data_IF_696553334772
#
_entry.id   IF_696553334772
#
_cell.length_a   1.000
_cell.length_b   1.000
_cell.length_c   1.000
_cell.angle_alpha   90.00
_cell.angle_beta   90.00
_cell.angle_gamma   90.00
#
_symmetry.space_group_name_H-M   'P 1'
#
loop_
_entity.id
_entity.type
_entity.pdbx_description
1 polymer ?
#
# COMPACT_ATOMS: atom_id res chain seq x y z
N UNK A 1 -33.72 -19.87 15.81
CA UNK A 1 -33.70 -18.65 16.63
C UNK A 1 -31.96 -17.88 17.34
N UNK A 2 -32.00 -16.85 17.87
CA UNK A 2 -31.26 -16.43 18.43
C UNK A 2 -29.29 -16.56 17.12
N UNK A 3 -29.44 -15.51 16.39
CA UNK A 3 -28.13 -14.62 15.61
C UNK A 3 -27.55 -13.81 17.44
N UNK A 4 -26.11 -14.03 17.47
CA UNK A 4 -25.23 -13.51 18.21
C UNK A 4 -24.53 -12.48 17.31
N UNK A 5 -24.85 -10.93 16.89
CA UNK A 5 -24.26 -10.15 16.06
C UNK A 5 -23.03 -9.97 17.04
N UNK A 6 -21.32 -10.26 16.45
CA UNK A 6 -19.88 -9.75 17.25
C UNK A 6 -20.01 -8.41 16.40
N UNK A 7 -20.37 -7.44 17.52
CA UNK A 7 -20.06 -6.17 17.55
C UNK A 7 -18.43 -5.54 16.55
N UNK A 8 -18.72 -5.09 15.43
CA UNK A 8 -17.20 -4.69 15.07
C UNK A 8 -17.37 -2.83 15.36
N UNK A 9 -16.75 -2.89 16.17
CA UNK A 9 -16.43 -1.18 17.78
C UNK A 9 -14.83 -1.74 18.00
N UNK A 10 -13.97 -2.34 17.69
CA UNK A 10 -12.51 -2.56 17.99
C UNK A 10 -11.16 -2.47 16.88
N UNK A 11 -11.61 -2.20 15.84
CA UNK A 11 -10.43 -1.98 14.78
C UNK A 11 -9.91 -0.40 14.86
N UNK A 12 -10.25 0.73 15.69
CA UNK A 12 -9.73 1.89 15.53
C UNK A 12 -8.59 2.39 16.63
N UNK A 13 -8.51 1.57 17.36
CA UNK A 13 -7.71 1.72 18.94
C UNK A 13 -6.18 1.58 17.99
N UNK A 14 -5.96 -0.09 17.82
CA UNK A 14 -4.94 0.15 17.84
C UNK A 14 -4.20 0.55 16.50
N UNK A 15 -4.23 1.08 15.40
CA UNK A 15 -3.59 2.23 14.52
C UNK A 15 -3.06 3.55 15.23
N UNK A 16 -3.69 3.97 16.19
CA UNK A 16 -3.35 5.23 16.95
C UNK A 16 -1.89 5.23 17.63
N UNK A 17 -2.09 3.48 18.46
CA UNK A 17 -0.92 3.60 19.67
C UNK A 17 0.63 3.08 18.78
N UNK A 18 0.95 2.87 17.57
CA UNK A 18 1.40 3.01 17.18
C UNK A 18 2.42 4.01 16.52
N UNK A 19 1.45 5.12 16.50
CA UNK A 19 2.20 6.21 15.42
C UNK A 19 2.96 6.93 16.36
N UNK A 20 2.51 6.93 18.05
CA UNK A 20 2.77 7.42 18.86
C UNK A 20 4.08 6.98 19.34
N UNK A 21 4.75 5.82 19.38
CA UNK A 21 5.74 5.06 20.00
C UNK A 21 7.15 5.51 18.90
N UNK A 22 6.47 5.84 17.55
CA UNK A 22 7.94 6.96 16.86
C UNK A 22 8.69 7.82 16.69
N UNK A 23 7.67 8.40 17.78
CA UNK A 23 8.35 10.33 18.25
C UNK A 23 9.25 10.50 19.08
N UNK A 24 9.80 8.57 19.24
CA UNK A 24 11.11 9.13 20.36
C UNK A 24 12.70 8.97 20.43
N UNK A 25 12.68 9.34 19.20
CA UNK A 25 14.37 8.87 18.47
C UNK A 25 14.77 10.03 17.21
N UNK A 26 14.60 11.03 18.01
CA UNK A 26 14.82 12.36 16.95
C UNK A 26 16.45 12.39 17.50
N UNK A 27 17.29 12.19 16.69
CA UNK A 27 18.73 12.55 17.13
C UNK A 27 18.36 13.98 16.27
N UNK A 28 18.82 14.38 17.12
CA UNK A 28 18.58 16.59 16.63
C UNK A 28 19.93 16.85 15.92
N UNK A 29 19.87 16.43 14.70
CA UNK A 29 20.88 17.35 13.51
C UNK A 29 19.74 18.68 13.32
N UNK A 30 20.79 20.22 13.41
CA UNK A 30 20.50 21.39 12.87
C UNK A 30 20.41 21.64 11.60
N UNK A 31 19.99 20.90 10.86
CA UNK A 31 19.39 21.22 9.86
C UNK A 31 18.16 21.31 9.48
N UNK A 32 17.48 22.32 8.94
CA UNK A 32 16.62 22.35 8.96
C UNK A 32 15.37 21.83 7.61
N UNK A 33 15.77 20.38 7.75
CA UNK A 33 15.25 19.58 6.91
C UNK A 33 14.36 18.77 7.52
N UNK A 34 13.06 18.00 6.62
CA UNK A 34 12.33 17.23 6.84
C UNK A 34 12.47 16.29 7.89
N UNK A 35 12.31 16.04 9.00
CA UNK A 35 12.68 14.80 9.49
C UNK A 35 11.57 13.42 9.48
N UNK A 36 10.32 13.75 9.18
CA UNK A 36 9.46 12.72 8.22
C UNK A 36 8.08 13.42 7.55
N UNK A 37 7.44 12.32 7.63
CA UNK A 37 5.85 12.37 6.83
C UNK A 37 4.99 11.52 7.60
N UNK A 38 3.97 12.11 7.20
CA UNK A 38 2.65 10.76 7.51
C UNK A 38 1.88 11.49 6.35
N UNK A 39 1.54 10.53 5.39
CA UNK A 39 0.90 10.62 3.81
C UNK A 39 -0.35 9.82 4.10
N UNK A 40 -1.36 10.15 3.21
CA UNK A 40 -2.76 9.97 3.08
C UNK A 40 -2.88 9.53 1.65
N UNK A 41 -3.23 8.56 1.25
CA UNK A 41 -2.99 7.70 -0.23
C UNK A 41 -4.48 7.52 -0.70
N UNK A 42 -4.73 8.10 -1.78
CA UNK A 42 -5.13 7.42 -2.78
C UNK A 42 -4.82 7.16 -4.13
N UNK A 43 -5.54 5.97 -5.30
CA UNK A 43 -5.21 5.95 -6.07
C UNK A 43 -5.90 4.87 -6.52
N UNK A 44 -5.29 3.87 -8.00
CA UNK A 44 -5.90 2.61 -8.22
C UNK A 44 -4.67 1.77 -8.67
N UNK A 45 -5.51 0.56 -8.17
CA UNK A 45 -4.64 -0.74 -8.39
C UNK A 45 -4.73 -1.63 -9.31
N UNK A 46 -3.92 -2.18 -10.36
CA UNK A 46 -4.32 -3.15 -11.42
C UNK A 46 -3.09 -3.99 -11.10
N UNK A 47 -3.76 -5.37 -10.91
CA UNK A 47 -2.81 -6.72 -11.07
C UNK A 47 -2.12 -7.28 -12.43
N UNK A 48 -1.03 -7.20 -12.42
CA UNK A 48 -0.24 -8.07 -13.44
C UNK A 48 -0.74 -9.39 -14.20
N UNK A 49 -0.54 -9.28 -15.43
CA UNK A 49 -1.37 -11.13 -15.51
C UNK A 49 -0.35 -11.95 -15.20
N UNK A 50 -1.04 -12.81 -14.78
CA UNK A 50 -0.33 -14.05 -14.30
C UNK A 50 0.05 -14.65 -15.65
N UNK A 51 1.40 -15.74 -16.04
CA UNK A 51 1.96 -16.21 -16.59
C UNK A 51 0.43 -17.48 -16.83
N UNK A 52 0.62 -17.73 -18.13
CA UNK A 52 0.16 -19.08 -19.22
C UNK A 52 0.50 -20.24 -18.23
N UNK A 53 -0.56 -21.45 -18.17
CA UNK A 53 -1.96 -21.07 -18.41
C UNK A 53 -2.71 -20.29 -17.99
N UNK A 54 -2.75 -19.73 -16.63
CA UNK A 54 -3.72 -19.15 -15.75
C UNK A 54 -4.14 -18.25 -16.01
N UNK A 55 -3.07 -17.63 -17.05
CA UNK A 55 -3.80 -16.19 -17.49
C UNK A 55 -4.47 -15.47 -16.59
N UNK A 56 -5.21 -14.24 -16.47
CA UNK A 56 -5.58 -12.90 -15.87
C UNK A 56 -7.03 -13.46 -15.38
N UNK A 57 -6.73 -14.87 -14.70
CA UNK A 57 -7.57 -15.55 -13.34
C UNK A 57 -8.30 -14.54 -12.47
N UNK A 58 -7.52 -13.29 -11.83
CA UNK A 58 -7.66 -11.88 -11.18
C UNK A 58 -8.69 -11.63 -11.79
N UNK A 59 -8.69 -10.89 -13.19
CA UNK A 59 -8.96 -10.11 -13.88
C UNK A 59 -10.39 -10.38 -14.12
N UNK A 60 -10.43 -12.01 -14.58
CA UNK A 60 -12.10 -12.46 -14.80
C UNK A 60 -12.76 -12.33 -13.33
N UNK A 61 -11.99 -12.58 -12.31
CA UNK A 61 -13.07 -12.95 -10.99
C UNK A 61 -13.68 -11.57 -10.52
N UNK A 62 -12.20 -10.38 -10.60
CA UNK A 62 -12.38 -9.17 -9.85
C UNK A 62 -12.56 -7.60 -10.50
N UNK A 63 -11.83 -7.79 -11.80
CA UNK A 63 -11.95 -7.25 -12.83
C UNK A 63 -10.78 -6.41 -13.07
N UNK A 64 -10.65 -5.41 -13.87
CA UNK A 64 -9.59 -4.59 -14.23
C UNK A 64 -8.64 -4.02 -13.63
N UNK A 65 -9.52 -3.01 -12.70
CA UNK A 65 -8.55 -2.43 -11.82
C UNK A 65 -9.42 -1.82 -10.61
N UNK A 66 -8.92 -1.21 -9.64
CA UNK A 66 -9.98 -0.52 -8.67
C UNK A 66 -9.14 0.37 -7.12
N UNK A 67 -10.01 0.83 -6.57
CA UNK A 67 -9.27 1.53 -5.18
C UNK A 67 -8.49 1.13 -4.71
N UNK A 68 -7.46 2.08 -4.68
CA UNK A 68 -6.74 1.55 -3.39
C UNK A 68 -6.37 3.08 -2.40
N UNK A 69 -6.29 2.73 -1.12
CA UNK A 69 -6.64 4.20 -0.14
C UNK A 69 -5.18 3.55 1.02
N UNK A 70 -4.72 4.46 1.90
CA UNK A 70 -4.00 4.33 2.10
C UNK A 70 -2.60 5.32 3.25
N UNK A 71 -2.18 5.08 3.93
CA UNK A 71 -1.63 6.15 4.93
C UNK A 71 -0.27 5.26 4.44
N UNK A 72 0.72 6.55 4.29
CA UNK A 72 2.17 6.28 4.31
C UNK A 72 3.24 6.91 5.48
N UNK A 73 3.87 6.29 6.55
CA UNK A 73 4.85 6.75 7.26
C UNK A 73 6.12 7.24 6.65
N UNK A 74 6.97 7.90 6.76
CA UNK A 74 8.33 8.24 6.54
C UNK A 74 9.07 8.95 7.59
N UNK A 75 10.44 8.98 7.24
CA UNK A 75 11.54 9.21 8.10
C UNK A 75 12.83 9.31 7.12
N UNK A 76 13.06 10.92 7.22
CA UNK A 76 14.67 11.15 6.78
C UNK A 76 15.68 10.45 7.34
N UNK A 77 16.31 9.85 6.91
CA UNK A 77 17.60 9.34 7.16
C UNK A 77 18.75 10.36 6.63
N UNK A 78 19.92 9.79 6.05
CA UNK A 78 21.12 10.33 5.51
C UNK A 78 21.06 10.45 3.91
N UNK A 79 21.53 11.71 3.22
CA UNK A 79 21.99 11.95 2.03
C UNK A 79 20.57 11.94 1.50
N UNK A 80 19.39 12.31 1.49
CA UNK A 80 17.94 13.01 1.32
C UNK A 80 17.37 11.48 1.04
N UNK A 81 17.75 10.31 1.53
CA UNK A 81 17.15 8.82 2.07
C UNK A 81 16.33 9.00 2.35
N UNK A 82 15.18 8.35 2.51
CA UNK A 82 13.64 8.30 3.26
C UNK A 82 13.79 6.64 3.77
N UNK A 83 13.23 6.06 4.58
CA UNK A 83 12.44 5.11 5.16
C UNK A 83 11.19 5.50 4.71
N UNK A 84 10.57 4.61 4.53
CA UNK A 84 8.67 4.51 4.37
C UNK A 84 8.01 3.07 4.82
N UNK A 85 6.90 2.97 5.61
CA UNK A 85 6.48 2.13 5.93
C UNK A 85 4.82 2.11 5.18
N UNK A 86 4.16 1.78 4.35
CA UNK A 86 2.84 1.75 4.35
C UNK A 86 1.97 0.87 4.01
N UNK A 87 1.14 1.16 4.46
CA UNK A 87 -0.41 0.55 5.06
C UNK A 87 -1.44 0.57 4.27
N UNK A 88 -1.93 -0.17 3.16
CA UNK A 88 -3.07 0.57 2.61
C UNK A 88 -4.13 -0.94 2.43
N UNK A 89 -5.85 -0.02 2.03
CA UNK A 89 -6.44 -1.39 2.17
C UNK A 89 -7.01 -1.36 0.33
N UNK A 90 -7.21 -2.55 0.08
CA UNK A 90 -7.76 -2.40 -1.70
C UNK A 90 -9.10 -3.43 -0.94
N UNK A 91 -10.16 -2.89 -1.86
CA UNK A 91 -11.48 -3.90 -2.05
C UNK A 91 -11.66 -4.28 -3.10
N UNK A 92 -12.30 -5.45 -3.63
CA UNK A 92 -12.89 -5.96 -4.02
C UNK A 92 -14.27 -6.70 -4.27
N UNK A 93 -15.01 -6.62 -4.93
CA UNK A 93 -16.01 -7.62 -5.03
C UNK A 93 -16.06 -7.91 -6.59
N UNK A 94 -16.25 -9.35 -6.62
CA UNK A 94 -16.52 -10.40 -7.58
C UNK A 94 -16.96 -11.55 -7.95
N UNK A 95 -17.71 -12.16 -8.99
CA UNK A 95 -17.89 -13.60 -9.08
C UNK A 95 -17.32 -14.45 -9.38
N UNK A 96 -17.23 -15.54 -8.59
CA UNK A 96 -16.97 -16.67 -8.80
C UNK A 96 -17.00 -17.95 -9.96
N UNK A 97 -16.07 -17.92 -10.88
CA UNK A 97 -16.02 -18.69 -12.63
C UNK A 97 -17.35 -19.66 -12.48
N UNK A 98 -17.33 -20.50 -11.77
CA UNK A 98 -17.82 -21.42 -12.35
C UNK A 98 -19.31 -21.40 -11.12
N UNK A 99 -19.14 -20.71 -10.09
CA UNK A 99 -20.91 -21.13 -9.42
C UNK A 99 -21.46 -20.01 -9.37
N UNK A 100 -20.90 -18.84 -10.09
CA UNK A 100 -21.55 -17.28 -10.32
C UNK A 100 -21.56 -16.93 -8.89
N UNK A 101 -21.43 -17.60 -7.70
CA UNK A 101 -21.37 -17.06 -6.48
C UNK A 101 -20.67 -15.63 -6.18
N UNK A 102 -20.92 -14.69 -6.33
CA UNK A 102 -20.57 -13.11 -4.72
C UNK A 102 -19.53 -13.93 -4.10
N UNK A 103 -18.47 -13.12 -4.67
CA UNK A 103 -17.00 -13.15 -3.94
C UNK A 103 -16.39 -12.21 -3.26
N UNK A 104 -15.95 -11.72 -2.05
CA UNK A 104 -15.51 -10.11 -1.46
C UNK A 104 -13.87 -10.78 -1.14
N UNK A 105 -12.99 -9.81 -1.90
CA UNK A 105 -11.18 -9.91 -1.68
C UNK A 105 -10.66 -8.98 -1.07
N UNK A 106 -10.78 -9.17 0.10
CA UNK A 106 -9.87 -7.63 0.80
C UNK A 106 -8.09 -8.15 0.93
N UNK A 107 -7.70 -7.58 0.37
CA UNK A 107 -6.03 -6.97 0.25
C UNK A 107 -5.87 -6.11 1.16
N UNK A 108 -4.74 -5.78 2.38
CA UNK A 108 -3.84 -5.09 3.01
C UNK A 108 -2.58 -5.35 2.48
N UNK A 109 -1.91 -4.57 1.98
CA UNK A 109 -0.49 -4.76 1.34
C UNK A 109 0.09 -3.61 2.54
N UNK A 110 1.57 -3.97 2.96
CA UNK A 110 2.24 -3.99 4.06
C UNK A 110 3.42 -3.59 3.62
N UNK A 111 3.65 -2.44 2.86
CA UNK A 111 5.09 -2.22 2.12
C UNK A 111 6.13 -1.31 3.13
N UNK A 112 7.47 -1.89 3.00
CA UNK A 112 8.42 -1.43 3.71
C UNK A 112 9.73 -1.26 2.93
N UNK A 113 10.39 -0.10 2.51
CA UNK A 113 11.72 0.05 2.06
C UNK A 113 12.35 1.72 2.25
N UNK A 114 13.70 2.14 1.26
CA UNK A 114 13.54 3.37 1.20
C UNK A 114 13.50 3.38 -0.43
N UNK A 115 13.54 5.41 0.22
CA UNK A 115 13.94 6.25 -1.36
C UNK A 115 14.66 7.29 -1.14
N UNK A 116 14.80 8.07 -2.39
CA UNK A 116 15.92 8.93 -2.68
C UNK A 116 15.23 9.85 -3.15
N UNK A 117 15.03 10.80 -2.51
CA UNK A 117 14.22 12.18 -2.67
C UNK A 117 15.46 13.29 -3.03
N UNK A 118 15.16 13.67 -4.32
CA UNK A 118 15.91 15.21 -4.39
C UNK A 118 15.21 16.73 -4.69
N UNK A 119 15.45 17.22 -3.68
CA UNK A 119 15.10 18.50 -3.32
C UNK A 119 15.34 19.58 -4.11
N UNK A 120 14.31 19.90 -5.50
CA UNK A 120 15.15 20.63 -6.33
C UNK A 120 13.53 22.06 -6.40
N UNK A 121 13.50 22.10 -5.27
CA UNK A 121 12.91 23.48 -4.71
C UNK A 121 11.46 23.04 -4.65
N UNK A 122 10.32 23.41 -5.21
CA UNK A 122 8.60 23.33 -5.07
C UNK A 122 8.85 21.83 -5.72
N UNK A 123 9.51 21.41 -6.18
CA UNK A 123 9.40 19.77 -7.50
C UNK A 123 10.56 18.84 -6.07
N UNK A 124 10.23 17.54 -5.79
CA UNK A 124 11.02 16.77 -5.03
C UNK A 124 10.67 15.43 -5.86
N UNK A 125 11.30 14.93 -7.17
CA UNK A 125 11.09 13.51 -6.77
C UNK A 125 11.72 12.78 -6.47
N UNK A 126 11.35 11.67 -6.69
CA UNK A 126 11.91 10.37 -5.58
C UNK A 126 12.10 9.13 -6.15
N UNK A 127 12.64 8.55 -6.22
CA UNK A 127 12.85 7.10 -6.62
C UNK A 127 12.77 5.93 -5.56
N UNK A 128 12.70 5.12 -5.59
CA UNK A 128 12.51 3.94 -4.06
C UNK A 128 12.35 2.72 -4.68
N UNK A 129 12.36 1.72 -3.67
CA UNK A 129 12.21 0.23 -3.87
C UNK A 129 12.32 -0.62 -2.37
N UNK A 130 11.81 -1.78 -2.55
CA UNK A 130 11.32 -2.31 -1.29
C UNK A 130 10.26 -3.81 -1.42
N UNK A 131 10.10 -3.85 -0.61
CA UNK A 131 9.36 -4.95 0.24
C UNK A 131 7.82 -4.93 0.30
N UNK A 132 6.92 -6.16 -0.18
CA UNK A 132 5.88 -6.04 0.08
C UNK A 132 5.43 -7.58 1.16
N UNK A 133 4.31 -7.39 1.64
CA UNK A 133 3.30 -8.19 2.77
C UNK A 133 1.96 -8.42 2.19
N UNK A 134 1.46 -8.56 1.01
CA UNK A 134 0.08 -8.69 0.88
C UNK A 134 -0.49 -9.65 1.84
N UNK A 135 -1.10 -9.46 2.79
CA UNK A 135 -2.17 -10.18 3.12
C UNK A 135 -3.65 -10.29 2.71
N UNK A 136 -4.30 -11.20 2.39
CA UNK A 136 -5.58 -11.13 1.62
C UNK A 136 -6.28 -12.11 2.50
N UNK A 137 -7.51 -11.95 2.31
CA UNK A 137 -8.62 -12.43 3.10
C UNK A 137 -10.05 -12.83 1.94
N UNK A 138 -10.30 -13.88 1.35
CA UNK A 138 -10.86 -13.99 0.53
C UNK A 138 -11.90 -15.13 1.12
N UNK A 139 -13.55 -14.61 1.25
CA UNK A 139 -14.78 -14.93 1.56
C UNK A 139 -15.28 -14.90 0.80
N UNK A 140 -15.91 -16.62 0.38
CA UNK A 140 -16.86 -17.02 -0.53
C UNK A 140 -17.96 -18.16 0.11
N UNK A 141 -19.29 -18.40 -0.22
CA UNK A 141 -20.39 -19.47 0.34
C UNK A 141 -19.55 -20.94 0.44
N UNK A 142 -18.29 -21.01 -0.13
CA UNK A 142 -17.76 -22.45 -0.55
C UNK A 142 -16.64 -22.38 1.14
N UNK A 143 -15.92 -21.21 1.70
CA UNK A 143 -15.19 -21.16 2.61
C UNK A 143 -14.63 -19.85 2.51
N UNK A 144 -13.79 -19.09 4.06
CA UNK A 144 -12.97 -18.62 3.72
C UNK A 144 -11.34 -18.52 3.91
N UNK A 145 -10.81 -17.87 3.19
CA UNK A 145 -9.57 -18.14 3.11
C UNK A 145 -8.11 -17.05 3.34
N UNK A 146 -7.14 -17.01 4.53
CA UNK A 146 -6.61 -15.85 4.55
C UNK A 146 -5.49 -16.57 4.53
N UNK A 147 -4.21 -15.69 3.94
CA UNK A 147 -2.51 -16.22 3.62
C UNK A 147 -2.30 -14.75 3.64
N UNK A 148 -1.19 -15.23 3.43
CA UNK A 148 -0.10 -13.67 2.64
C UNK A 148 1.23 -14.28 1.51
N UNK A 149 1.30 -13.09 0.68
CA UNK A 149 2.30 -13.16 -0.01
C UNK A 149 3.33 -12.45 0.07
N UNK A 150 4.79 -12.62 -0.09
CA UNK A 150 5.55 -11.95 -0.39
C UNK A 150 6.12 -10.92 -1.16
N UNK A 151 6.68 -9.97 -1.80
CA UNK A 151 6.86 -9.60 -2.88
C UNK A 151 8.20 -8.00 -2.43
N UNK A 152 8.43 -7.70 -4.06
CA UNK A 152 9.35 -6.67 -3.97
C UNK A 152 9.04 -5.51 -4.65
N UNK A 153 9.10 -4.51 -4.38
CA UNK A 153 8.80 -3.24 -5.44
C UNK A 153 9.47 -2.05 -5.59
N UNK A 154 9.48 -1.82 -6.70
CA UNK A 154 10.15 0.04 -6.92
C UNK A 154 8.48 0.47 -7.51
N UNK A 155 9.00 2.30 -6.97
CA UNK A 155 8.24 3.26 -6.69
C UNK A 155 8.88 4.92 -7.25
N UNK A 156 8.08 5.37 -7.93
CA UNK A 156 8.64 6.67 -8.52
C UNK A 156 7.40 7.74 -8.18
N UNK A 157 7.91 8.63 -7.58
CA UNK A 157 7.05 10.10 -7.62
C UNK A 157 7.92 11.71 -7.27
N UNK A 158 6.92 12.47 -6.89
CA UNK A 158 6.98 13.72 -7.40
C UNK A 158 6.14 14.06 -5.79
N UNK A 159 6.88 14.98 -5.06
CA UNK A 159 6.60 15.94 -4.07
C UNK A 159 6.21 17.34 -4.79
N UNK A 160 5.23 17.93 -4.23
CA UNK A 160 4.86 19.37 -4.38
C UNK A 160 5.21 20.33 -2.96
N UNK A 161 5.58 20.95 -3.20
CA UNK A 161 5.88 21.89 -1.36
C UNK A 161 6.13 22.97 -1.49
N UNK A 162 5.11 23.82 -1.85
CA UNK A 162 5.11 25.34 -2.56
C UNK A 162 6.09 25.94 -1.62
N UNK A 163 6.25 25.65 0.07
CA UNK A 163 7.58 26.06 1.06
C UNK A 163 7.93 25.33 1.98
N UNK A 164 9.04 25.56 2.25
CA UNK A 164 9.60 24.88 2.68
C UNK A 164 9.15 25.28 4.74
N UNK A 165 8.51 26.24 4.93
CA UNK A 165 7.32 26.82 5.88
C UNK A 165 6.26 26.26 5.84
N UNK A 166 6.01 25.79 4.82
CA UNK A 166 4.70 25.15 4.53
C UNK A 166 4.98 23.14 5.20
N UNK A 167 4.40 22.60 5.86
CA UNK A 167 4.67 21.25 5.99
C UNK A 167 3.54 20.07 5.13
N UNK A 168 3.34 20.77 4.29
CA UNK A 168 2.05 20.26 3.41
C UNK A 168 3.14 19.92 2.05
N UNK A 169 2.73 18.43 1.68
CA UNK A 169 3.47 17.59 0.77
C UNK A 169 2.17 17.31 -0.33
N UNK A 170 2.07 17.62 -1.45
CA UNK A 170 1.53 16.90 -2.29
C UNK A 170 2.33 16.35 -3.12
N UNK A 171 1.61 14.82 -2.94
CA UNK A 171 2.53 13.82 -3.29
C UNK A 171 1.79 13.14 -4.69
N UNK A 172 2.27 12.36 -5.97
CA UNK A 172 2.00 11.98 -7.66
C UNK A 172 2.82 10.80 -7.47
N UNK A 173 2.56 9.44 -7.50
CA UNK A 173 3.18 8.26 -7.62
C UNK A 173 2.81 7.30 -8.37
N UNK A 174 3.35 6.70 -8.58
CA UNK A 174 3.28 5.07 -9.48
C UNK A 174 4.70 3.95 -8.33
N UNK A 175 3.75 2.72 -8.50
CA UNK A 175 4.72 1.77 -7.72
C UNK A 175 4.13 0.59 -8.72
N UNK A 176 5.27 -0.31 -9.06
CA UNK A 176 5.39 -1.64 -9.33
C UNK A 176 5.50 -2.43 -8.60
N UNK A 177 4.80 -3.52 -8.66
CA UNK A 177 5.17 -4.23 -7.19
C UNK A 177 5.17 -6.29 -8.17
N UNK A 178 6.37 -6.87 -7.76
CA UNK A 178 6.16 -8.10 -8.34
C UNK A 178 6.03 -9.01 -7.05
N UNK A 179 5.18 -9.80 -6.75
CA UNK A 179 4.36 -10.41 -5.65
C UNK A 179 3.71 -11.68 -6.91
N UNK A 180 3.89 -12.87 -5.96
CA UNK A 180 3.88 -13.95 -7.03
C UNK A 180 3.70 -15.41 -5.72
N UNK A 181 2.43 -16.12 -6.34
CA UNK A 181 2.52 -17.34 -5.24
C UNK A 181 1.85 -18.93 -5.93
N UNK A 182 2.16 -19.54 -5.72
CA UNK A 182 1.81 -20.96 -5.97
C UNK A 182 0.47 -21.59 -5.24
N UNK A 183 -0.32 -22.10 -6.71
CA UNK A 183 -1.88 -22.79 -5.90
C UNK A 183 -1.76 -24.15 -6.65
N UNK A 184 -1.55 -25.51 -6.09
CA UNK A 184 -1.89 -26.07 -7.30
C UNK A 184 -0.93 -26.18 -8.13
N UNK A 185 1.01 -25.91 -8.13
CA UNK A 185 1.82 -25.75 -9.05
C UNK A 185 1.36 -24.74 -9.92
N UNK A 186 0.51 -23.75 -10.20
CA UNK A 186 -0.10 -22.22 -10.58
C UNK A 186 0.53 -21.61 -9.68
N UNK A 187 1.16 -20.67 -11.02
CA UNK A 187 1.42 -19.76 -10.45
C UNK A 187 1.05 -18.51 -10.83
N UNK A 188 0.30 -17.34 -9.51
CA UNK A 188 -0.25 -16.80 -9.76
C UNK A 188 0.14 -15.62 -8.95
N UNK A 189 0.31 -14.38 -9.85
CA UNK A 189 0.23 -12.98 -9.75
C UNK A 189 -0.29 -12.42 -8.91
N UNK A 190 -0.19 -11.66 -7.55
CA UNK A 190 -0.85 -10.89 -6.94
C UNK A 190 0.01 -9.41 -6.98
N UNK A 191 0.72 -9.11 -7.61
CA UNK A 191 1.74 -7.86 -7.70
C UNK A 191 0.92 -6.91 -8.80
N UNK A 192 1.55 -6.15 -9.25
CA UNK A 192 0.71 -5.08 -10.20
C UNK A 192 1.33 -3.74 -10.12
N UNK A 193 0.57 -2.96 -10.96
CA UNK A 193 1.01 -1.26 -11.15
C UNK A 193 -0.05 -0.57 -9.81
N UNK A 194 0.27 0.45 -9.90
CA UNK A 194 -0.52 1.14 -8.24
C UNK A 194 0.22 2.88 -9.37
N UNK A 195 -1.12 3.43 -9.09
CA UNK A 195 -1.21 4.89 -9.54
C UNK A 195 -1.93 6.11 -8.30
N UNK A 196 -1.28 6.34 -7.91
CA UNK A 196 -2.18 7.64 -6.86
C UNK A 196 -1.67 9.24 -6.52
N UNK A 197 -2.13 10.05 -5.80
CA UNK A 197 -2.10 10.74 -5.22
C UNK A 197 -1.97 10.97 -3.99
N UNK A 198 -1.08 11.60 -3.51
CA UNK A 198 -1.48 11.48 -1.73
C UNK A 198 -1.18 13.27 -1.34
N UNK A 199 -1.57 13.44 -0.02
CA UNK A 199 -1.61 14.59 0.96
C UNK A 199 -0.76 13.83 1.94
N UNK A 200 0.41 14.84 2.04
CA UNK A 200 1.35 15.04 3.45
C UNK A 200 1.45 15.74 3.95
N UNK A 201 1.37 15.60 5.57
CA UNK A 201 2.26 16.53 6.92
C UNK A 201 3.40 16.30 7.06
N UNK A 202 4.57 16.94 6.31
CA UNK A 202 6.18 17.04 7.49
C UNK A 202 6.59 17.61 8.43
N UNK A 203 7.25 17.00 8.70
CA UNK A 203 7.47 17.43 10.35
C UNK A 203 9.36 17.37 10.47
#
# INVERSE_FOLDING_TARGET
MNRRLLSWKRGTVILLTLALAGMGAASASADTGRQGAVEFLMGTYSISPSPEPVGNLFEKIYGKAGTIRGVVLSSALVWNLDFYLELKEIHRSGKLTYSQAETTLLLIPISLGVRYVQPLGIFQPYVGAGVDFYLFYENNPIGSVFNYVRGSHFLGGLYLQFSRSVPILLNIRAKYTKATFLINDRQVALGGLEYGAGLGLAF
#
